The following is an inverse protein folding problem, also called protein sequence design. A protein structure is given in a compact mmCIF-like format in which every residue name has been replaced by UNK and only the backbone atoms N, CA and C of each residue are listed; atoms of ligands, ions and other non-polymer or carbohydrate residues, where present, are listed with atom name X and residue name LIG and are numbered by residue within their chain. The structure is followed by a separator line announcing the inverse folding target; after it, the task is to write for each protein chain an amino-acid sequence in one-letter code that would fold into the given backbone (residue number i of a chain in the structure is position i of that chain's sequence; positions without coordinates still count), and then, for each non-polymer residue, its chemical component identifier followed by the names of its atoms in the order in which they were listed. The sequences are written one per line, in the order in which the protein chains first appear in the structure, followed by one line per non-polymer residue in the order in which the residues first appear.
data_IF_797177842136
#
_entry.id   IF_797177842136
#
_cell.length_a   1.000
_cell.length_b   1.000
_cell.length_c   1.000
_cell.angle_alpha   90.00
_cell.angle_beta   90.00
_cell.angle_gamma   90.00
#
_symmetry.space_group_name_H-M   'P 1'
#
loop_
_entity.id
_entity.type
_entity.pdbx_description
1 polymer ?
#
# COMPACT_ATOMS: atom_id res chain seq x y z
N UNK A 1 -0.81 2.43 -29.17
CA UNK A 1 -1.95 2.26 -28.78
C UNK A 1 -2.98 3.40 -29.27
N UNK A 2 -2.57 4.24 -28.26
CA UNK A 2 -3.11 5.96 -28.71
C UNK A 2 -3.40 6.14 -30.08
N UNK A 3 -2.29 5.91 -30.50
CA UNK A 3 -1.93 6.40 -31.83
C UNK A 3 -2.78 5.14 -32.95
N UNK A 4 -2.60 4.27 -32.81
CA UNK A 4 -3.47 2.99 -33.69
C UNK A 4 -4.67 3.32 -33.45
N UNK A 5 -5.56 3.89 -32.40
CA UNK A 5 -6.78 4.37 -32.02
C UNK A 5 -7.30 5.61 -32.41
N UNK A 6 -6.09 6.02 -32.84
CA UNK A 6 -6.58 7.21 -33.76
C UNK A 6 -6.42 7.02 -34.82
N UNK A 7 -6.08 6.04 -35.54
CA UNK A 7 -5.64 5.36 -37.08
C UNK A 7 -6.80 4.67 -37.54
N UNK A 8 -7.30 3.89 -36.43
CA UNK A 8 -8.56 2.79 -36.88
C UNK A 8 -9.64 4.13 -36.76
N UNK A 9 -10.02 4.77 -35.84
CA UNK A 9 -10.94 5.92 -35.84
C UNK A 9 -10.80 6.70 -37.56
N UNK A 10 -10.05 7.31 -37.87
CA UNK A 10 -9.55 7.93 -38.93
C UNK A 10 -10.19 7.13 -40.26
N UNK A 11 -9.97 5.59 -40.24
CA UNK A 11 -10.35 4.57 -41.22
C UNK A 11 -11.68 4.22 -41.72
N UNK A 12 -11.75 3.87 -42.86
CA UNK A 12 -12.78 3.44 -43.24
C UNK A 12 -14.40 2.97 -42.45
N UNK A 13 -13.40 1.79 -40.98
CA UNK A 13 -14.12 1.56 -40.06
C UNK A 13 -14.22 2.52 -38.88
N UNK A 14 -13.86 3.58 -39.27
CA UNK A 14 -14.16 4.43 -37.91
C UNK A 14 -15.40 4.54 -36.89
N UNK A 15 -16.46 4.35 -37.35
CA UNK A 15 -17.84 4.63 -37.49
C UNK A 15 -18.33 3.37 -36.04
N UNK A 16 -18.12 1.92 -36.56
CA UNK A 16 -17.86 0.84 -36.56
C UNK A 16 -17.16 0.95 -35.19
N UNK A 17 -15.86 1.09 -35.57
CA UNK A 17 -14.78 0.82 -34.23
C UNK A 17 -15.41 2.04 -32.94
N UNK A 18 -15.85 3.08 -33.26
CA UNK A 18 -16.76 3.93 -32.64
C UNK A 18 -18.13 3.44 -31.61
N UNK A 19 -18.81 2.78 -32.05
CA UNK A 19 -19.66 2.19 -31.68
C UNK A 19 -19.66 0.31 -30.95
N UNK A 20 -18.49 -0.13 -31.35
CA UNK A 20 -17.90 -1.12 -30.98
C UNK A 20 -17.02 -0.62 -29.65
N UNK A 21 -16.58 0.51 -29.34
CA UNK A 21 -15.74 0.96 -27.70
C UNK A 21 -16.83 1.23 -26.83
N UNK A 22 -18.05 1.76 -27.49
CA UNK A 22 -19.01 2.38 -26.51
C UNK A 22 -19.60 1.32 -25.85
N UNK A 23 -19.76 -0.04 -26.64
CA UNK A 23 -20.49 -1.23 -26.24
C UNK A 23 -19.35 -2.20 -25.18
N UNK A 24 -18.19 -2.05 -25.31
CA UNK A 24 -17.13 -2.72 -24.95
C UNK A 24 -17.21 -2.04 -23.22
N UNK A 25 -17.04 -0.35 -23.39
CA UNK A 25 -16.94 0.47 -22.17
C UNK A 25 -18.18 0.41 -21.33
N UNK A 26 -19.23 0.09 -21.72
CA UNK A 26 -21.12 -0.33 -21.36
C UNK A 26 -20.81 -1.25 -20.60
N UNK A 27 -20.07 -2.78 -20.91
CA UNK A 27 -19.91 -4.22 -20.58
C UNK A 27 -19.10 -4.25 -19.29
N UNK A 28 -18.18 -3.25 -19.47
CA UNK A 28 -16.69 -3.04 -18.02
C UNK A 28 -17.10 -2.58 -17.20
N UNK A 29 -17.35 -1.36 -17.33
CA UNK A 29 -17.69 -0.37 -16.28
C UNK A 29 -18.15 -0.54 -15.22
N UNK A 30 -18.85 -1.66 -15.10
CA UNK A 30 -19.45 -2.16 -13.59
C UNK A 30 -18.54 -3.05 -13.21
N UNK A 31 -18.05 -3.77 -13.79
CA UNK A 31 -16.86 -4.80 -13.15
C UNK A 31 -15.77 -4.08 -13.15
N UNK A 32 -15.24 -2.72 -13.51
CA UNK A 32 -14.13 -2.11 -13.55
C UNK A 32 -14.43 -1.10 -11.81
N UNK A 33 -15.88 -0.85 -11.77
CA UNK A 33 -15.94 -0.31 -10.63
C UNK A 33 -15.93 -0.99 -9.50
N UNK A 34 -16.44 -2.33 -9.44
CA UNK A 34 -16.41 -3.48 -8.54
C UNK A 34 -15.07 -4.03 -7.97
N UNK A 35 -14.14 -3.72 -9.48
CA UNK A 35 -13.20 -3.99 -8.92
C UNK A 35 -12.34 -2.68 -7.95
N UNK A 36 -12.55 -1.82 -8.41
CA UNK A 36 -12.25 -0.59 -7.80
C UNK A 36 -11.88 -0.28 -6.16
N UNK A 37 -13.60 -0.82 -5.90
CA UNK A 37 -14.18 -0.79 -4.62
C UNK A 37 -13.32 -1.76 -3.43
N UNK A 38 -13.29 -3.10 -4.35
CA UNK A 38 -12.59 -3.84 -3.81
C UNK A 38 -10.91 -4.15 -3.49
N UNK A 39 -10.43 -3.25 -4.20
CA UNK A 39 -9.10 -3.22 -4.11
C UNK A 39 -8.95 -1.90 -3.25
N UNK A 40 -9.58 -0.53 -3.49
CA UNK A 40 -9.77 -0.04 -2.01
C UNK A 40 -10.17 -0.65 -1.12
N UNK A 41 -10.65 -1.00 -0.54
CA UNK A 41 -11.58 -1.83 0.91
C UNK A 41 -10.14 -2.62 1.39
N UNK A 42 -9.60 -3.27 0.03
CA UNK A 42 -9.10 -4.44 1.05
C UNK A 42 -7.34 -3.60 1.40
N UNK A 43 -6.85 -2.65 -0.05
CA UNK A 43 -5.89 -1.53 0.45
C UNK A 43 -6.52 -1.17 2.29
N UNK A 44 -7.75 -0.44 2.56
CA UNK A 44 -8.17 -0.12 3.67
C UNK A 44 -7.87 -1.06 4.86
N UNK A 45 -8.26 -2.14 4.53
CA UNK A 45 -7.81 -2.82 5.76
C UNK A 45 -6.36 -3.45 5.77
N UNK A 46 -5.58 -3.58 4.96
CA UNK A 46 -4.14 -3.49 5.09
C UNK A 46 -3.43 -2.69 5.78
N UNK A 47 -4.16 -1.49 5.16
CA UNK A 47 -3.29 0.11 6.41
C UNK A 47 -3.71 -0.77 8.11
N UNK A 48 -5.38 -0.78 8.28
CA UNK A 48 -5.72 -1.19 9.55
C UNK A 48 -4.49 -2.39 9.88
N UNK A 49 -4.28 -2.99 9.84
CA UNK A 49 -3.31 -4.01 10.08
C UNK A 49 -1.54 -3.61 10.26
N UNK A 50 -1.42 -2.24 9.21
CA UNK A 50 -0.33 -1.77 9.99
C UNK A 50 -0.29 -1.01 10.96
N UNK A 51 -1.69 -0.36 10.83
CA UNK A 51 -1.93 0.57 12.38
C UNK A 51 -1.60 -0.09 13.85
N UNK A 52 -2.39 -1.37 13.55
CA UNK A 52 -2.51 -1.96 14.98
C UNK A 52 -0.57 -2.71 15.25
N UNK A 53 -0.25 -2.99 14.01
CA UNK A 53 1.31 -2.86 14.18
C UNK A 53 2.00 -1.72 15.10
N UNK A 54 1.60 -0.51 14.12
CA UNK A 54 2.64 0.49 15.08
C UNK A 54 1.92 0.82 16.03
N UNK A 55 0.48 0.99 16.53
CA UNK A 55 -0.10 1.43 17.79
C UNK A 55 0.81 0.27 18.93
N UNK A 56 0.73 -0.53 18.56
CA UNK A 56 0.92 -1.63 19.64
C UNK A 56 2.32 -1.47 19.78
N UNK A 57 3.58 -0.82 19.01
CA UNK A 57 4.97 -0.36 19.49
C UNK A 57 5.12 1.05 19.06
N UNK A 58 3.75 1.85 19.65
CA UNK A 58 4.15 3.21 19.65
C UNK A 58 4.49 3.19 21.02
N UNK A 59 4.58 5.49 21.02
CA UNK A 59 5.67 5.70 22.05
C UNK A 59 4.64 5.59 23.79
N UNK A 60 3.41 5.31 23.70
CA UNK A 60 2.06 5.17 24.42
C UNK A 60 2.08 3.72 24.97
N UNK A 61 2.22 2.68 24.54
CA UNK A 61 2.49 1.24 24.31
C UNK A 61 2.97 0.61 25.44
N UNK A 62 2.64 -0.63 26.35
CA UNK A 62 3.62 -1.36 27.06
C UNK A 62 4.55 -1.84 26.27
N UNK A 63 4.83 -2.24 24.92
CA UNK A 63 6.21 -2.96 24.38
C UNK A 63 6.88 -1.69 24.17
N UNK A 64 6.47 -0.79 23.97
CA UNK A 64 7.58 0.47 23.96
C UNK A 64 7.93 0.90 26.01
N UNK A 65 7.20 1.53 26.24
CA UNK A 65 7.87 1.64 27.64
C UNK A 65 8.06 0.67 28.69
N UNK A 66 8.08 -0.59 28.62
CA UNK A 66 7.98 -1.86 29.18
C UNK A 66 9.08 -2.58 28.77
N UNK A 67 9.12 -2.57 27.27
CA UNK A 67 10.24 -3.59 26.94
C UNK A 67 11.28 -2.69 25.95
N UNK A 68 10.95 -1.57 25.62
CA UNK A 68 11.80 -0.63 24.57
C UNK A 68 11.51 -0.73 23.23
N UNK A 69 10.66 -1.91 23.02
CA UNK A 69 10.12 -2.04 20.99
C UNK A 69 9.55 -0.78 21.13
N UNK A 70 10.27 0.13 19.56
CA UNK A 70 9.54 0.88 19.00
C UNK A 70 9.13 0.86 17.46
N UNK A 71 7.94 1.36 17.05
CA UNK A 71 8.19 1.44 15.59
C UNK A 71 8.57 2.64 15.26
N UNK A 72 9.49 1.88 14.03
CA UNK A 72 10.77 2.82 13.70
C UNK A 72 10.28 3.43 11.82
N UNK A 73 9.57 2.47 11.35
CA UNK A 73 9.40 2.88 9.69
C UNK A 73 8.34 1.90 9.14
N UNK A 74 7.31 2.26 8.73
CA UNK A 74 6.80 1.77 7.21
C UNK A 74 7.44 1.38 6.55
N UNK A 75 7.61 0.44 5.56
CA UNK A 75 8.02 -0.32 4.28
C UNK A 75 9.39 -0.20 4.48
N UNK A 76 9.90 -0.15 5.29
CA UNK A 76 11.35 0.62 4.96
C UNK A 76 12.98 0.14 4.37
N UNK A 77 12.19 -0.36 3.18
CA UNK A 77 13.26 -0.63 1.80
C UNK A 77 12.61 -0.24 0.73
N UNK A 78 11.76 0.60 0.70
CA UNK A 78 10.80 1.26 -0.46
C UNK A 78 11.06 1.75 -1.52
N UNK A 79 12.16 2.41 -0.97
CA UNK A 79 13.26 3.59 -1.92
C UNK A 79 14.12 3.15 -2.56
N UNK A 80 14.68 1.48 -2.30
CA UNK A 80 15.38 1.17 -3.28
C UNK A 80 14.55 0.17 -4.32
N UNK A 81 13.21 0.26 -4.35
CA UNK A 81 12.77 -0.44 -5.00
C UNK A 81 13.03 -2.18 -5.48
N UNK A 82 13.09 -2.70 -3.62
CA UNK A 82 13.33 -3.96 -3.55
C UNK A 82 11.66 -4.73 -2.69
N UNK A 83 11.65 -5.77 -2.82
CA UNK A 83 10.89 -6.55 -1.76
C UNK A 83 11.10 -6.20 -0.52
N UNK A 84 10.14 -5.85 0.02
CA UNK A 84 9.92 -5.52 2.00
C UNK A 84 8.92 -6.06 2.47
N UNK A 85 9.07 -5.90 4.04
CA UNK A 85 8.04 -6.07 4.78
C UNK A 85 7.31 -4.82 5.29
N UNK A 86 6.03 -5.01 5.59
CA UNK A 86 5.13 -3.59 6.18
C UNK A 86 6.30 -3.26 7.06
N UNK A 87 6.23 -3.20 7.90
CA UNK A 87 6.65 -2.62 9.20
C UNK A 87 8.33 -3.10 9.88
N UNK A 88 8.98 -1.83 10.39
CA UNK A 88 10.21 -2.48 11.06
C UNK A 88 9.93 -1.81 12.70
N UNK A 89 10.11 -2.30 13.90
CA UNK A 89 10.17 -2.70 15.21
C UNK A 89 11.75 -2.56 15.16
N UNK A 90 11.86 -1.64 16.24
CA UNK A 90 13.36 -1.68 17.16
C UNK A 90 13.35 -1.53 18.30
N UNK A 91 14.44 -2.13 19.28
CA UNK A 91 14.45 -2.08 20.20
C UNK A 91 16.39 -1.90 20.45
N UNK A 92 16.80 -0.79 20.63
CA UNK A 92 17.95 -0.02 20.53
C UNK A 92 18.50 -0.99 21.88
N UNK A 93 18.02 -1.40 23.05
CA UNK A 93 18.82 -1.50 24.24
C UNK A 93 19.06 -2.85 23.61
N UNK A 94 18.67 -4.20 22.85
CA UNK A 94 19.03 -5.30 23.03
C UNK A 94 19.57 -5.29 21.36
N UNK A 95 19.51 -4.15 20.35
CA UNK A 95 20.04 -3.85 19.12
C UNK A 95 19.55 -5.06 18.43
N UNK A 96 17.82 -4.98 18.78
CA UNK A 96 16.84 -5.92 17.57
C UNK A 96 16.16 -5.23 16.70
N UNK A 97 15.86 -6.13 15.17
CA UNK A 97 15.18 -5.49 14.77
C UNK A 97 13.66 -6.79 14.43
N UNK A 98 12.61 -6.08 14.38
CA UNK A 98 11.73 -7.10 13.68
C UNK A 98 10.87 -6.50 12.61
N UNK A 99 11.09 -7.63 11.56
CA UNK A 99 10.42 -7.29 10.58
C UNK A 99 8.96 -7.85 10.21
N UNK A 100 7.97 -7.01 9.88
CA UNK A 100 6.80 -7.45 10.22
C UNK A 100 5.74 -7.37 8.87
N UNK A 101 5.20 -8.90 7.85
CA UNK A 101 4.87 -8.57 6.80
C UNK A 101 3.27 -8.80 7.48
N UNK A 102 2.23 -7.85 6.56
CA UNK A 102 0.67 -7.55 6.95
C UNK A 102 -0.01 -8.22 5.81
N UNK A 103 -0.59 -9.77 6.06
CA UNK A 103 -1.57 -10.08 5.05
C UNK A 103 -3.00 -10.26 5.58
N UNK A 104 -3.85 -9.78 4.59
CA UNK A 104 -5.33 -9.51 4.86
C UNK A 104 -6.06 -10.43 3.83
N UNK A 105 -5.44 -11.17 3.19
CA UNK A 105 -6.32 -12.22 2.32
C UNK A 105 -5.51 -13.57 2.48
N UNK A 106 -6.66 -14.48 2.30
CA UNK A 106 -5.98 -16.23 2.15
C UNK A 106 -5.70 -16.70 0.54
N UNK A 107 -6.58 -15.89 -0.35
CA UNK A 107 -6.02 -16.30 -1.70
C UNK A 107 -3.96 -16.40 -2.03
N UNK A 108 -3.94 -17.52 -2.80
CA UNK A 108 -2.54 -17.33 -2.87
C UNK A 108 -1.56 -17.72 -1.66
N UNK A 109 -2.04 -18.28 -0.78
CA UNK A 109 -1.33 -18.26 0.34
C UNK A 109 0.15 -18.69 0.06
N UNK A 110 0.59 -19.31 -0.94
CA UNK A 110 1.71 -20.05 -1.11
C UNK A 110 2.94 -18.82 -1.59
N UNK A 111 2.39 -17.68 -2.41
CA UNK A 111 3.00 -16.70 -3.01
C UNK A 111 3.63 -15.53 -1.53
N UNK A 112 2.85 -15.85 -0.61
CA UNK A 112 2.65 -15.01 0.44
C UNK A 112 3.95 -15.67 1.41
N UNK A 113 4.02 -16.76 1.72
CA UNK A 113 5.36 -17.73 2.09
C UNK A 113 6.18 -17.11 1.13
N UNK A 114 6.59 -17.20 -0.05
CA UNK A 114 7.25 -17.31 -0.72
C UNK A 114 7.84 -15.38 -0.63
N UNK A 115 6.64 -14.47 -0.74
CA UNK A 115 7.14 -13.02 -0.96
C UNK A 115 7.33 -13.04 0.39
N UNK A 116 7.46 -13.49 1.56
CA UNK A 116 8.31 -13.13 3.12
C UNK A 116 9.88 -13.69 3.20
N UNK A 117 9.66 -14.83 2.80
CA UNK A 117 10.98 -14.95 2.62
C UNK A 117 12.04 -14.76 1.08
N UNK A 118 11.17 -14.30 0.50
CA UNK A 118 12.17 -13.33 -0.34
C UNK A 118 12.75 -11.97 -0.22
N UNK A 119 11.23 -11.36 0.94
CA UNK A 119 11.83 -10.03 1.46
C UNK A 119 12.46 -10.26 2.65
N UNK A 120 12.92 -10.99 3.35
CA UNK A 120 13.61 -11.54 4.42
C UNK A 120 15.21 -11.63 3.93
N UNK A 121 15.07 -12.04 2.69
CA UNK A 121 16.38 -12.16 2.52
C UNK A 121 16.96 -10.75 1.47
N UNK A 122 15.85 -9.96 0.96
CA UNK A 122 16.68 -8.53 0.87
C UNK A 122 16.88 -7.70 1.72
N UNK A 123 16.42 -8.30 3.01
CA UNK A 123 16.60 -7.42 4.22
C UNK A 123 17.81 -7.27 4.85
N UNK A 124 18.23 -8.67 4.73
CA UNK A 124 19.58 -9.42 5.35
C UNK A 124 20.86 -9.10 4.39
N UNK A 125 20.24 -9.01 2.96
CA UNK A 125 20.99 -8.16 2.29
C UNK A 125 21.37 -6.91 2.18
N UNK A 126 20.53 -5.87 2.79
CA UNK A 126 20.22 -4.91 2.81
C UNK A 126 20.57 -4.26 4.41
N UNK A 127 21.24 -5.11 5.21
CA UNK A 127 21.51 -4.51 6.54
C UNK A 127 21.83 -3.24 6.74
N UNK A 128 23.59 -3.44 6.34
CA UNK A 128 23.73 -1.92 6.30
C UNK A 128 23.41 -1.22 5.97
N UNK A 129 22.64 -0.64 4.85
CA UNK A 129 21.38 0.14 4.94
C UNK A 129 20.61 0.70 5.99
N UNK A 130 20.21 -0.61 6.36
CA UNK A 130 18.89 -0.47 7.85
C UNK A 130 20.09 0.16 8.85
N UNK A 131 20.77 -0.09 8.80
CA UNK A 131 21.83 0.01 10.24
C UNK A 131 22.26 1.93 10.19
N UNK A 132 22.56 2.15 8.86
CA UNK A 132 22.44 3.79 8.83
C UNK A 132 21.72 4.06 8.92
N UNK A 133 20.35 3.78 8.31
CA UNK A 133 19.23 4.79 8.64
C UNK A 133 18.30 4.56 10.00
N UNK A 134 19.24 3.54 11.05
CA UNK A 134 18.53 3.86 12.55
C UNK A 134 19.60 4.42 13.12
N UNK A 135 20.63 4.75 12.63
CA UNK A 135 22.15 4.98 13.13
C UNK A 135 22.43 4.44 14.06
N UNK A 136 22.32 2.85 14.44
CA UNK A 136 22.47 1.74 14.77
C UNK A 136 22.71 0.55 14.48
N UNK A 137 23.39 -0.33 14.98
CA UNK A 137 23.66 -1.95 14.76
C UNK A 137 22.59 -2.63 14.73
N UNK A 138 22.23 -4.05 14.06
CA UNK A 138 21.03 -4.81 14.00
C UNK A 138 21.97 -5.94 14.28
N UNK A 139 21.82 -6.41 15.57
CA UNK A 139 22.74 -7.76 16.30
C UNK A 139 21.33 -8.77 15.94
N UNK A 140 20.62 -8.70 15.84
CA UNK A 140 19.70 -9.70 15.47
C UNK A 140 17.96 -9.05 15.02
N UNK A 141 17.86 -10.27 13.71
CA UNK A 141 16.62 -9.95 13.26
C UNK A 141 15.89 -11.02 13.90
N UNK A 142 14.19 -10.52 13.37
CA UNK A 142 13.05 -11.21 13.57
C UNK A 142 12.31 -11.43 12.65
N UNK A 143 11.41 -12.18 11.83
CA UNK A 143 10.68 -11.79 10.75
C UNK A 143 9.28 -12.66 11.13
N UNK A 144 8.16 -11.72 10.77
CA UNK A 144 6.92 -12.21 11.36
C UNK A 144 5.81 -12.01 10.11
N UNK A 145 5.02 -12.85 10.24
CA UNK A 145 3.45 -12.40 9.16
C UNK A 145 2.43 -12.13 10.41
N UNK A 146 1.74 -11.33 9.98
CA UNK A 146 0.76 -10.79 10.50
C UNK A 146 -0.56 -10.61 9.85
N UNK A 147 -1.53 -11.54 10.64
CA UNK A 147 -2.47 -11.81 9.96
C UNK A 147 -3.91 -11.79 10.57
N UNK A 148 -5.10 -11.48 9.80
CA UNK A 148 -6.35 -12.11 10.62
C UNK A 148 -6.76 -13.01 11.48
N UNK A 149 -7.11 -13.28 12.33
CA UNK A 149 -7.02 -14.35 13.13
C UNK A 149 -7.94 -15.44 12.60
N UNK A 150 -8.85 -14.96 11.47
CA UNK A 150 -9.91 -15.91 10.77
C UNK A 150 -9.17 -16.60 9.42
N UNK A 151 -8.26 -16.50 9.33
CA UNK A 151 -6.66 -16.62 8.18
C UNK A 151 -6.32 -17.23 9.18
N UNK A 152 -5.65 -17.24 10.16
CA UNK A 152 -4.05 -17.73 10.57
C UNK A 152 -3.96 -19.11 10.47
N UNK A 153 -4.89 -20.39 11.05
CA UNK A 153 -4.63 -22.01 10.38
C UNK A 153 -4.74 -22.24 8.88
N UNK A 154 -5.65 -21.17 8.15
CA UNK A 154 -5.10 -21.60 6.50
C UNK A 154 -3.97 -21.46 6.69
N UNK A 155 -3.50 -20.47 6.36
CA UNK A 155 -1.69 -19.29 6.72
C UNK A 155 -0.44 -20.73 7.05
N UNK A 156 -0.77 -20.93 8.25
CA UNK A 156 0.01 -22.62 8.86
C UNK A 156 0.09 -23.47 8.55
N UNK A 157 -1.03 -24.34 7.89
CA UNK A 157 -1.27 -25.29 7.09
C UNK A 157 -0.31 -25.79 6.11
N UNK A 158 -0.48 -24.32 5.44
CA UNK A 158 0.49 -24.07 4.25
C UNK A 158 1.46 -24.15 4.03
N UNK A 159 2.24 -23.50 5.41
CA UNK A 159 3.58 -22.82 5.75
C UNK A 159 4.40 -24.37 6.06
N UNK A 160 3.24 -25.06 7.59
CA UNK A 160 3.55 -26.43 7.57
C UNK A 160 4.02 -27.57 6.63
N UNK A 161 2.82 -27.34 5.63
CA UNK A 161 3.21 -28.45 4.45
C UNK A 161 4.37 -27.96 3.54
N UNK A 162 5.12 -26.53 3.38
CA UNK A 162 6.32 -26.34 2.91
C UNK A 162 7.42 -26.23 4.23
N UNK A 163 7.43 -26.50 5.28
CA UNK A 163 8.44 -27.25 6.59
C UNK A 163 8.29 -28.63 6.14
N UNK A 164 7.67 -29.09 6.01
CA UNK A 164 7.58 -30.54 5.85
C UNK A 164 7.76 -31.13 4.69
N UNK A 165 7.79 -30.47 3.17
CA UNK A 165 8.56 -30.84 2.17
C UNK A 165 10.13 -30.40 1.96
N UNK A 166 10.15 -29.59 2.98
CA UNK A 166 11.97 -28.92 2.83
C UNK A 166 12.10 -27.98 2.01
N UNK A 167 10.93 -27.02 1.02
CA UNK A 167 10.74 -26.11 0.71
C UNK A 167 11.22 -24.67 1.73
N UNK A 168 11.38 -25.04 2.63
CA UNK A 168 11.92 -23.87 3.97
C UNK A 168 12.78 -24.90 4.54
N UNK A 169 13.69 -24.27 5.04
CA UNK A 169 14.70 -25.37 5.82
C UNK A 169 14.59 -24.60 7.39
N UNK A 170 14.05 -25.56 8.08
CA UNK A 170 13.43 -25.70 9.14
C UNK A 170 14.55 -25.63 10.41
N UNK A 171 15.79 -25.71 9.47
CA UNK A 171 17.00 -26.04 10.96
C UNK A 171 17.64 -23.97 10.55
N UNK A 172 17.07 -23.17 10.05
CA UNK A 172 17.50 -21.97 9.88
C UNK A 172 16.76 -20.76 10.83
N UNK A 173 18.24 -19.97 11.66
CA UNK A 173 17.53 -19.86 13.14
C UNK A 173 16.42 -18.38 12.46
N UNK A 174 16.03 -18.03 11.74
CA UNK A 174 15.15 -16.84 10.83
C UNK A 174 13.65 -17.50 10.61
N UNK A 175 13.25 -18.37 10.69
CA UNK A 175 11.94 -19.05 10.21
C UNK A 175 10.91 -17.68 10.97
N UNK A 176 9.91 -17.82 9.70
CA UNK A 176 8.72 -16.80 9.89
C UNK A 176 8.45 -16.89 11.31
N UNK A 177 8.02 -16.05 12.31
CA UNK A 177 6.99 -15.91 13.57
C UNK A 177 5.60 -15.95 12.57
N UNK A 178 4.58 -16.20 13.35
CA UNK A 178 2.95 -15.53 13.22
C UNK A 178 3.36 -14.56 14.17
N UNK A 179 1.99 -13.79 13.82
CA UNK A 179 1.00 -12.67 14.87
C UNK A 179 -0.20 -13.08 14.36
N UNK A 180 -1.15 -13.29 14.82
CA UNK A 180 -2.54 -13.25 14.88
C UNK A 180 -3.06 -11.70 15.26
N UNK A 181 -4.17 -11.25 14.47
CA UNK A 181 -5.06 -9.88 14.74
C UNK A 181 -6.36 -10.70 15.04
N UNK A 182 -6.94 -9.85 16.04
CA UNK A 182 -8.42 -10.33 16.40
C UNK A 182 -8.98 -8.66 16.43
N UNK A 183 -9.60 -8.31 15.43
CA UNK A 183 -10.37 -7.06 15.24
C UNK A 183 -11.84 -7.06 15.33
N UNK A 184 -12.08 -7.41 16.77
CA UNK A 184 -13.68 -6.97 17.12
C UNK A 184 -13.82 -5.56 16.93
N UNK A 185 -14.87 -5.27 17.14
CA UNK A 185 -14.96 -3.75 16.98
C UNK A 185 -14.66 -3.03 18.28
N UNK A 186 -14.77 -3.38 19.51
CA UNK A 186 -14.22 -2.67 20.58
C UNK A 186 -12.92 -3.06 21.02
N UNK A 187 -12.49 -4.08 20.87
CA UNK A 187 -11.24 -4.58 21.44
C UNK A 187 -10.05 -4.79 19.85
N UNK A 188 -9.16 -4.63 19.73
CA UNK A 188 -8.11 -4.84 18.78
C UNK A 188 -7.38 -5.80 19.53
N UNK A 189 -6.94 -7.13 19.19
CA UNK A 189 -5.68 -8.53 20.02
C UNK A 189 -4.51 -8.42 18.93
N UNK A 190 -3.58 -8.19 19.12
CA UNK A 190 -2.16 -8.68 18.66
C UNK A 190 -1.81 -9.84 19.35
N UNK A 191 -1.37 -10.93 19.18
CA UNK A 191 -1.20 -12.33 20.03
C UNK A 191 0.26 -13.40 18.78
N UNK A 192 1.04 -13.49 19.59
CA UNK A 192 1.92 -14.66 18.83
C UNK A 192 1.11 -15.74 19.09
N UNK A 193 1.21 -16.41 17.82
CA UNK A 193 0.39 -17.55 17.31
C UNK A 193 1.68 -18.62 17.33
N UNK A 194 1.58 -19.52 18.21
CA UNK A 194 2.54 -20.74 18.49
C UNK A 194 2.43 -22.12 18.02
N UNK A 195 1.31 -22.38 17.59
CA UNK A 195 1.14 -23.90 17.71
C UNK A 195 1.04 -24.10 16.28
N UNK A 196 2.45 -24.16 15.53
CA UNK A 196 3.02 -24.46 14.54
C UNK A 196 3.10 -26.41 14.60
N UNK A 197 3.34 -27.00 14.27
CA UNK A 197 3.11 -28.19 14.53
C UNK A 197 4.65 -29.24 13.91
N UNK A 198 4.60 -28.52 12.45
CA UNK A 198 6.03 -28.47 11.63
C UNK A 198 7.58 -28.25 12.87
N UNK A 199 6.94 -27.60 13.78
CA UNK A 199 8.29 -27.38 14.51
C UNK A 199 8.69 -27.64 15.82
N UNK A 200 9.59 -28.31 16.08
CA UNK A 200 9.79 -29.44 17.09
C UNK A 200 10.29 -28.76 18.35
N UNK A 201 10.70 -27.48 18.42
CA UNK A 201 11.33 -27.01 19.07
C UNK A 201 10.68 -25.54 19.46
N UNK A 202 9.64 -25.41 20.87
CA UNK A 202 8.88 -24.40 21.27
C UNK A 202 9.45 -22.96 20.62
N UNK A 203 10.90 -22.94 21.08
CA UNK A 203 11.35 -21.65 20.56
C UNK A 203 11.25 -21.17 19.50
N UNK A 204 10.60 -21.89 18.46
CA UNK A 204 11.44 -21.96 16.99
C UNK A 204 9.70 -20.85 16.52
N UNK A 205 8.92 -21.09 17.27
CA UNK A 205 7.59 -20.41 17.34
C UNK A 205 7.58 -18.99 18.18
N UNK A 206 8.60 -18.59 18.86
CA UNK A 206 8.63 -17.64 19.70
C UNK A 206 9.64 -16.92 19.42
N UNK A 207 9.39 -15.16 19.90
CA UNK A 207 10.67 -14.36 19.91
C UNK A 207 12.08 -14.77 20.75
N UNK A 208 13.04 -14.59 20.59
CA UNK A 208 14.11 -14.51 21.27
C UNK A 208 13.95 -14.42 22.49
N UNK A 209 13.34 -13.16 22.58
CA UNK A 209 13.29 -12.16 23.55
C UNK A 209 12.01 -12.80 24.28
N UNK A 210 11.95 -13.42 25.79
CA UNK A 210 10.74 -14.04 26.62
C UNK A 210 10.10 -12.90 26.88
N UNK A 211 10.22 -11.86 27.35
CA UNK A 211 9.22 -10.71 27.46
C UNK A 211 8.73 -10.43 26.93
N UNK A 212 8.82 -9.81 25.30
CA UNK A 212 7.72 -10.04 24.45
C UNK A 212 7.23 -11.28 23.96
N UNK A 213 7.77 -12.29 24.08
CA UNK A 213 6.69 -13.35 23.79
C UNK A 213 5.91 -13.81 24.85
N UNK A 214 6.19 -13.33 26.36
CA UNK A 214 4.81 -13.66 27.28
C UNK A 214 4.16 -12.55 26.73
N UNK A 215 4.63 -11.09 26.44
CA UNK A 215 3.29 -10.17 26.59
C UNK A 215 2.37 -10.31 25.18
N UNK A 216 3.41 -10.75 23.78
CA UNK A 216 2.32 -10.96 22.73
C UNK A 216 1.47 -12.76 22.97
N UNK A 217 2.20 -13.41 23.33
CA UNK A 217 1.83 -14.84 23.66
C UNK A 217 0.10 -14.94 24.53
N UNK A 218 -0.26 -14.09 25.76
CA UNK A 218 -1.11 -13.49 26.39
C UNK A 218 -2.37 -13.06 25.43
N UNK A 219 -1.92 -12.89 24.43
CA UNK A 219 -2.70 -11.61 23.38
C UNK A 219 -2.74 -9.96 24.15
N UNK A 220 -2.21 -8.90 23.45
CA UNK A 220 -1.27 -7.54 23.36
C UNK A 220 -3.06 -6.97 23.21
N UNK A 221 -3.48 -6.19 24.08
CA UNK A 221 -4.96 -5.34 23.83
C UNK A 221 -4.28 -4.12 23.16
N UNK A 222 -4.58 -3.57 21.83
CA UNK A 222 -3.45 -2.45 21.09
C UNK A 222 -4.74 -1.45 21.33
N UNK A 223 -4.86 -0.10 22.17
CA UNK A 223 -5.05 0.60 22.41
C UNK A 223 -5.07 1.65 20.98
N UNK A 224 -6.14 1.84 19.89
CA UNK A 224 -5.58 2.71 18.48
C UNK A 224 -5.37 3.89 18.44
N UNK A 225 -3.92 4.31 18.38
CA UNK A 225 -3.67 5.32 18.31
C UNK A 225 -2.86 5.82 16.91
N UNK A 226 -3.88 5.84 15.56
CA UNK A 226 -3.26 6.49 14.57
C UNK A 226 -2.20 7.44 14.87
N UNK A 227 -0.98 6.95 14.76
CA UNK A 227 0.26 7.96 14.72
C UNK A 227 0.68 8.20 13.43
N UNK A 228 -0.14 8.17 12.90
CA UNK A 228 0.30 8.21 11.06
C UNK A 228 -0.83 8.77 10.43
N UNK A 229 -0.80 9.20 9.41
CA UNK A 229 -1.70 9.75 8.40
C UNK A 229 -1.89 8.48 6.76
N UNK A 230 -1.20 7.94 6.89
CA UNK A 230 -1.30 7.21 5.87
C UNK A 230 0.60 6.53 5.49
N UNK A 231 0.61 5.07 4.34
CA UNK A 231 1.69 4.09 4.42
C UNK A 231 2.28 4.89 2.82
N UNK A 232 3.35 4.68 2.57
CA UNK A 232 3.88 4.50 0.71
C UNK A 232 3.27 4.30 0.23
N UNK A 233 2.58 2.82 0.27
CA UNK A 233 2.11 1.80 -0.84
C UNK A 233 -0.14 2.22 -0.40
N UNK A 234 -0.11 2.99 0.51
CA UNK A 234 -1.42 3.29 0.77
C UNK A 234 -1.99 3.45 -0.51
N UNK A 235 -3.53 3.20 -0.43
CA UNK A 235 -4.40 3.47 -2.09
C UNK A 235 -4.40 5.23 -2.50
N UNK A 236 -4.11 5.31 -3.91
CA UNK A 236 -3.50 6.88 -4.52
C UNK A 236 -5.09 7.97 -3.85
N UNK A 237 -6.03 7.53 -3.55
CA UNK A 237 -6.88 7.54 -3.09
C UNK A 237 -7.22 7.93 -2.03
N UNK A 238 -7.14 6.98 -1.25
CA UNK A 238 -6.60 7.48 0.34
C UNK A 238 -5.57 8.32 0.77
N UNK A 239 -4.72 8.45 0.55
CA UNK A 239 -3.63 9.41 0.27
C UNK A 239 -4.22 10.86 0.31
N UNK A 240 -4.57 10.96 -1.51
CA UNK A 240 -4.86 12.12 -1.55
C UNK A 240 -6.18 12.77 -0.69
N UNK A 241 -7.33 11.87 -0.20
CA UNK A 241 -8.21 12.67 0.58
C UNK A 241 -7.59 13.24 1.84
N UNK A 242 -6.85 12.58 2.29
CA UNK A 242 -5.80 12.71 3.46
C UNK A 242 -5.52 14.56 2.88
N UNK A 243 -4.44 14.50 2.24
CA UNK A 243 -4.20 15.77 1.45
C UNK A 243 -5.03 16.74 1.03
N UNK A 244 -5.94 16.36 0.13
CA UNK A 244 -7.56 17.44 0.37
C UNK A 244 -7.57 18.12 1.78
N UNK A 245 -7.97 17.51 2.84
CA UNK A 245 -8.47 17.49 4.12
C UNK A 245 -7.34 18.49 4.94
N UNK A 246 -5.62 18.22 4.57
CA UNK A 246 -5.40 18.66 4.84
C UNK A 246 -5.02 20.74 4.20
N UNK A 247 -5.26 20.39 3.26
CA UNK A 247 -5.02 21.54 2.57
C UNK A 247 -6.69 22.74 2.63
N UNK A 248 -7.56 21.90 2.41
CA UNK A 248 -9.03 22.98 2.77
C UNK A 248 -8.63 23.45 4.52
N UNK A 249 -8.34 22.66 5.65
CA UNK A 249 -8.27 22.80 7.36
C UNK A 249 -7.23 24.33 7.15
N UNK A 250 -6.08 24.10 6.68
CA UNK A 250 -5.15 25.33 6.20
C UNK A 250 -5.56 26.46 6.22
N UNK A 251 -6.19 26.35 4.67
CA UNK A 251 -7.02 27.34 4.13
C UNK A 251 -7.85 28.23 4.76
N UNK A 252 -9.28 27.49 5.91
CA UNK A 252 -9.77 27.92 6.60
C UNK A 252 -9.61 28.17 7.73
N UNK A 253 -8.16 28.13 8.15
CA UNK A 253 -7.37 28.22 9.56
C UNK A 253 -6.21 29.81 8.94
N UNK A 254 -6.35 29.94 7.94
CA UNK A 254 -5.47 31.00 7.02
C UNK A 254 -6.55 31.92 6.57
N UNK A 255 -8.26 31.98 6.69
CA UNK A 255 -8.81 32.67 5.95
C UNK A 255 -8.69 32.92 4.45
N UNK A 256 -8.14 31.80 3.69
CA UNK A 256 -7.62 31.93 2.37
C UNK A 256 -8.72 31.09 1.32
N UNK A 257 -8.11 31.05 0.19
CA UNK A 257 -9.04 30.45 -1.13
C UNK A 257 -9.20 29.06 -0.21
N UNK A 258 -10.27 28.63 -0.19
CA UNK A 258 -10.31 26.91 0.33
C UNK A 258 -9.68 25.88 -0.56
N UNK A 259 -9.88 26.33 -1.79
CA UNK A 259 -9.31 24.95 -2.98
C UNK A 259 -7.84 25.47 -3.92
N UNK A 260 -7.56 26.43 -3.03
CA UNK A 260 -5.90 26.98 -3.48
C UNK A 260 -4.89 26.70 -2.83
N UNK A 261 -4.18 26.17 -3.72
CA UNK A 261 -2.81 25.28 -2.58
C UNK A 261 -1.90 25.32 -3.90
N UNK A 262 -0.31 25.45 -3.00
CA UNK A 262 1.30 25.42 -3.44
C UNK A 262 1.61 23.82 -3.18
N UNK A 263 2.42 23.68 -4.69
CA UNK A 263 3.14 22.11 -4.40
C UNK A 263 3.96 21.93 -3.08
N UNK A 264 4.31 22.88 -3.16
CA UNK A 264 5.11 23.38 -1.31
C UNK A 264 4.44 22.75 -0.39
N UNK A 265 3.08 23.29 -0.24
CA UNK A 265 2.25 22.66 0.97
C UNK A 265 1.95 21.56 1.14
N UNK A 266 2.04 20.68 -0.14
CA UNK A 266 1.15 19.37 -0.34
C UNK A 266 3.65 18.28 0.16
N UNK A 267 3.83 18.79 -0.51
CA UNK A 267 5.28 18.22 -0.31
C UNK A 267 5.31 18.39 1.37
N UNK A 268 5.54 19.70 2.33
CA UNK A 268 5.47 19.58 3.60
C UNK A 268 4.52 18.51 4.21
N UNK A 269 3.13 18.56 3.60
CA UNK A 269 2.09 17.43 4.18
C UNK A 269 3.00 15.97 4.22
N UNK A 270 3.84 15.72 3.02
CA UNK A 270 3.71 14.36 2.50
C UNK A 270 5.14 13.93 3.01
N UNK A 271 5.64 15.02 3.29
CA UNK A 271 7.90 14.54 4.02
C UNK A 271 7.27 14.77 5.86
N UNK A 272 6.29 15.12 6.32
CA UNK A 272 6.27 14.83 7.85
C UNK A 272 6.15 13.67 8.20
N UNK A 273 7.41 13.08 9.18
CA UNK A 273 7.03 12.04 9.96
C UNK A 273 6.06 11.83 10.81
N UNK A 274 4.98 12.47 11.25
CA UNK A 274 3.80 12.45 11.82
C UNK A 274 3.10 12.00 10.63
N UNK A 275 2.82 12.30 9.65
CA UNK A 275 2.26 11.98 8.25
C UNK A 275 2.76 10.82 7.84
N UNK A 276 3.75 10.95 7.16
CA UNK A 276 3.92 9.44 6.43
C UNK A 276 5.06 8.50 7.76
N UNK A 277 5.09 7.67 7.99
CA UNK A 277 5.73 6.42 8.87
C UNK A 277 6.67 6.26 8.32
N UNK A 278 7.82 6.76 7.73
CA UNK A 278 9.01 6.83 7.14
C UNK A 278 10.38 7.53 7.30
N UNK A 279 11.33 6.85 7.26
CA UNK A 279 12.30 7.31 7.81
C UNK A 279 13.29 8.49 6.34
N UNK A 280 13.18 7.63 5.46
CA UNK A 280 12.93 8.32 4.00
C UNK A 280 11.75 9.24 3.78
N UNK A 281 10.92 9.82 4.26
CA UNK A 281 9.95 10.64 4.55
C UNK A 281 9.89 11.72 3.36
N UNK A 282 11.30 12.21 3.25
CA UNK A 282 11.77 13.52 2.18
C UNK A 282 11.69 13.05 0.42
N UNK A 283 12.21 11.63 0.51
CA UNK A 283 12.08 11.41 -0.72
C UNK A 283 11.22 10.42 -1.42
N UNK A 284 10.21 10.02 -0.31
CA UNK A 284 8.94 9.27 -0.50
C UNK A 284 7.92 10.51 -0.32
N UNK A 285 7.94 11.03 0.33
CA UNK A 285 6.59 12.34 0.18
C UNK A 285 7.15 13.45 -0.90
N UNK A 286 7.89 13.50 -1.53
CA UNK A 286 8.26 13.77 -2.91
C UNK A 286 7.42 13.15 -4.30
N UNK A 287 8.15 11.70 -4.10
CA UNK A 287 7.38 10.73 -4.80
C UNK A 287 5.57 10.60 -4.50
N UNK A 288 5.00 10.71 -3.92
CA UNK A 288 3.52 11.13 -3.38
C UNK A 288 2.88 11.89 -3.94
N UNK A 289 3.84 13.05 -3.73
CA UNK A 289 3.29 14.75 -3.70
C UNK A 289 3.35 14.79 -5.42
N UNK A 290 3.84 14.72 -5.90
CA UNK A 290 4.44 14.47 -7.52
C UNK A 290 3.09 13.45 -7.61
N UNK A 291 2.85 12.40 -7.50
CA UNK A 291 1.99 11.48 -8.19
C UNK A 291 0.33 11.58 -7.95
N UNK A 292 0.12 12.63 -6.50
CA UNK A 292 -1.21 12.94 -6.25
C UNK A 292 -1.28 14.46 -7.61
N UNK A 293 -0.56 15.47 -7.63
CA UNK A 293 -1.05 16.42 -8.78
C UNK A 293 -0.61 15.83 -10.16
N UNK A 294 0.14 14.75 -10.59
CA UNK A 294 0.10 14.36 -11.68
C UNK A 294 -1.52 13.52 -11.80
N UNK A 295 -1.86 12.85 -10.97
CA UNK A 295 -2.78 11.62 -11.37
C UNK A 295 -3.98 12.57 -10.72
N UNK A 296 -4.20 13.79 -9.97
CA UNK A 296 -5.58 14.82 -9.52
C UNK A 296 -5.29 15.66 -11.29
N UNK A 297 -4.34 15.80 -11.71
CA UNK A 297 -4.88 16.25 -13.22
C UNK A 297 -5.21 15.84 -14.36
N UNK A 298 -4.84 14.82 -14.25
CA UNK A 298 -5.25 13.29 -15.15
C UNK A 298 -6.74 13.54 -15.31
N UNK A 299 -6.94 13.61 -13.60
CA UNK A 299 -8.61 13.08 -13.65
C UNK A 299 -9.31 14.59 -13.75
N UNK A 300 -8.49 15.51 -13.83
CA UNK A 300 -9.06 16.71 -14.34
C UNK A 300 -9.70 17.20 -12.77
N UNK A 301 -9.25 16.42 -11.60
CA UNK A 301 -9.68 17.08 -10.31
C UNK A 301 -8.92 18.37 -9.89
N UNK A 302 -7.83 18.66 -10.34
CA UNK A 302 -6.42 19.49 -9.99
C UNK A 302 -6.29 20.47 -11.10
N UNK A 303 -5.78 21.47 -11.32
CA UNK A 303 -5.48 22.30 -12.55
C UNK A 303 -5.14 23.39 -12.10
N UNK A 304 -3.83 23.51 -12.78
CA UNK A 304 -2.50 24.63 -12.42
C UNK A 304 -3.18 25.88 -12.61
N UNK A 305 -2.92 26.92 -11.58
CA UNK A 305 -3.31 28.40 -11.76
C UNK A 305 -2.16 29.22 -12.89
N UNK A 306 -3.16 29.96 -13.68
CA UNK A 306 -2.16 31.08 -14.77
C UNK A 306 -1.65 31.97 -13.99
N UNK A 307 -0.22 31.76 -14.35
CA UNK A 307 0.63 33.41 -13.87
C UNK A 307 1.03 33.00 -12.33
N UNK A 308 1.12 31.65 -11.54
CA UNK A 308 1.49 31.78 -10.57
C UNK A 308 1.93 29.98 -10.74
N UNK A 309 3.78 29.73 -10.62
CA UNK A 309 4.10 28.24 -10.92
C UNK A 309 3.76 27.69 -9.58
N UNK A 310 3.71 26.30 -9.65
CA UNK A 310 3.54 25.55 -8.64
C UNK A 310 2.48 25.47 -7.92
N UNK A 311 1.41 26.64 -8.23
CA UNK A 311 -0.24 26.78 -7.66
C UNK A 311 -0.96 26.09 -8.23
N UNK A 312 -2.10 25.70 -7.84
CA UNK A 312 -3.10 24.62 -7.66
C UNK A 312 -4.40 24.92 -7.49
N UNK A 313 -5.15 24.55 -8.47
CA UNK A 313 -7.04 24.44 -7.51
C UNK A 313 -7.09 23.51 -7.35
N UNK A 314 -7.76 22.78 -6.64
CA UNK A 314 -9.01 21.69 -6.82
C UNK A 314 -10.53 21.93 -7.59
N UNK A 315 -10.68 21.38 -8.55
CA UNK A 315 -11.88 21.75 -9.35
C UNK A 315 -12.91 20.59 -8.87
N UNK A 316 -13.46 20.73 -7.53
CA UNK A 316 -13.75 20.17 -6.64
C UNK A 316 -15.62 21.79 -6.34
N UNK A 317 -16.59 20.84 -5.71
CA UNK A 317 -17.83 21.76 -5.97
C UNK A 317 -17.82 21.64 -4.12
N UNK A 318 -18.14 23.00 -3.84
CA UNK A 318 -18.57 22.53 -2.43
C UNK A 318 -17.99 23.94 -1.51
N UNK A 319 -18.30 23.87 -0.23
CA UNK A 319 -17.55 25.07 0.51
C UNK A 319 -17.22 24.56 2.32
N UNK A 320 -17.87 23.27 2.61
CA UNK A 320 -17.65 22.55 3.69
C UNK A 320 -16.67 21.73 3.43
N UNK A 321 -15.84 20.84 3.93
CA UNK A 321 -15.14 20.14 3.95
C UNK A 321 -15.44 18.37 3.72
N UNK A 322 -16.39 18.46 4.39
CA UNK A 322 -17.14 17.23 4.14
C UNK A 322 -17.88 16.61 2.36
N UNK A 323 -18.41 17.77 2.42
CA UNK A 323 -18.67 18.27 0.80
C UNK A 323 -17.31 18.12 -0.01
N UNK A 324 -16.45 19.00 0.28
CA UNK A 324 -15.48 18.93 -0.53
C UNK A 324 -14.67 17.67 -0.86
N UNK A 325 -14.67 16.50 0.40
CA UNK A 325 -13.72 15.44 0.46
C UNK A 325 -15.02 14.49 -0.46
N UNK A 326 -15.84 14.47 -0.32
CA UNK A 326 -17.03 13.14 -0.79
C UNK A 326 -16.81 13.87 -2.26
N UNK A 327 -17.04 14.86 -2.79
CA UNK A 327 -16.77 15.65 -3.97
C UNK A 327 -15.44 14.76 -5.02
N UNK A 328 -14.55 14.95 -4.09
CA UNK A 328 -13.05 14.41 -4.27
C UNK A 328 -13.11 13.09 -4.62
N UNK A 329 -13.53 12.36 -3.47
CA UNK A 329 -13.54 10.75 -3.39
C UNK A 329 -14.60 10.15 -4.66
N UNK A 330 -15.59 10.71 -4.77
CA UNK A 330 -16.43 10.16 -5.57
C UNK A 330 -16.14 10.57 -7.48
N UNK A 331 -15.56 11.87 -7.26
CA UNK A 331 -14.77 12.15 -8.58
C UNK A 331 -13.74 11.46 -8.69
N UNK A 332 -12.93 11.41 -8.38
CA UNK A 332 -11.46 10.40 -8.31
C UNK A 332 -12.03 9.11 -8.68
N UNK A 333 -13.20 8.47 -7.89
CA UNK A 333 -13.46 6.67 -8.30
C UNK A 333 -14.13 6.73 -9.44
N UNK A 334 -15.01 8.05 -10.31
CA UNK A 334 -15.46 8.01 -11.54
C UNK A 334 -14.32 7.83 -12.54
N UNK A 335 -13.63 9.21 -12.46
CA UNK A 335 -12.97 9.46 -13.57
C UNK A 335 -11.55 8.62 -13.57
N UNK A 336 -11.03 7.96 -12.69
CA UNK A 336 -10.34 6.93 -12.61
C UNK A 336 -10.75 5.22 -13.42
N UNK A 337 -11.86 4.84 -12.85
CA UNK A 337 -12.53 3.95 -13.51
C UNK A 337 -12.81 4.19 -14.86
N UNK A 338 -13.33 5.13 -15.05
CA UNK A 338 -14.22 5.57 -16.38
C UNK A 338 -12.81 5.49 -17.68
N UNK A 339 -11.47 6.11 -16.92
CA UNK A 339 -10.06 6.19 -17.90
C UNK A 339 -9.63 4.80 -18.19
N UNK A 340 -9.28 3.97 -16.80
CA UNK A 340 -9.32 2.68 -17.21
C UNK A 340 -10.29 1.70 -17.85
N UNK A 341 -11.68 1.98 -18.46
CA UNK A 341 -12.52 1.34 -18.87
C UNK A 341 -12.33 1.33 -20.69
N UNK A 342 -11.90 2.88 -20.84
CA UNK A 342 -11.42 3.38 -21.95
C UNK A 342 -10.08 2.60 -22.45
N UNK A 343 -8.86 2.94 -21.34
CA UNK A 343 -7.79 2.10 -22.10
C UNK A 343 -7.89 0.58 -21.94
N UNK A 344 -8.92 0.16 -21.60
CA UNK A 344 -9.07 -1.47 -21.70
C UNK A 344 -10.08 -1.81 -22.77
N UNK A 345 -11.06 -1.04 -23.42
CA UNK A 345 -11.88 -1.14 -24.16
C UNK A 345 -10.80 -0.79 -25.57
N UNK A 346 -10.43 0.32 -25.36
CA UNK A 346 -9.11 0.70 -26.75
C UNK A 346 -8.35 -0.58 -26.73
N UNK A 347 -7.71 -1.17 -25.82
CA UNK A 347 -6.76 -2.48 -26.04
C UNK A 347 -7.59 -3.17 -26.72
N UNK A 348 -9.12 -3.57 -26.52
CA UNK A 348 -9.23 -4.98 -26.76
C UNK A 348 -9.88 -4.51 -28.03
N UNK A 349 -10.76 -3.63 -28.38
CA UNK A 349 -11.05 -3.22 -29.98
C UNK A 349 -9.88 -3.38 -31.01
N UNK A 350 -8.63 -3.20 -30.70
CA UNK A 350 -7.76 -2.97 -31.55
C UNK A 350 -7.01 -4.66 -31.51
N UNK A 351 -7.01 -5.46 -31.09
CA UNK A 351 -7.01 -6.83 -30.48
C UNK A 351 -7.75 -7.42 -31.36
N UNK A 352 -9.09 -7.28 -31.39
CA UNK A 352 -10.28 -7.59 -32.15
C UNK A 352 -10.34 -7.32 -33.51
N UNK A 353 -9.86 -5.70 -33.91
CA UNK A 353 -9.51 -5.39 -35.10
C UNK A 353 -8.48 -6.24 -35.67
N UNK A 354 -7.16 -6.15 -35.25
CA UNK A 354 -6.22 -7.17 -35.61
C UNK A 354 -6.09 -8.16 -36.21
N UNK A 355 -6.78 -9.38 -35.11
CA UNK A 355 -7.23 -10.58 -35.62
C UNK A 355 -8.28 -10.48 -37.00
N UNK A 356 -9.50 -9.71 -36.81
CA UNK A 356 -10.22 -9.65 -38.17
C UNK A 356 -9.54 -9.30 -38.95
N UNK A 357 -8.73 -8.56 -39.29
CA UNK A 357 -7.59 -8.25 -40.31
C UNK A 357 -6.66 -8.20 -40.27
N UNK A 358 -5.94 -9.40 -40.26
CA UNK A 358 -4.48 -9.66 -40.08
C UNK A 358 -3.55 -9.08 -41.04
N UNK A 359 -4.12 -9.29 -42.38
CA UNK A 359 -3.27 -8.64 -43.31
C UNK A 359 -3.14 -7.20 -43.47
N UNK A 360 -3.89 -6.33 -42.60
CA UNK A 360 -3.45 -4.72 -42.44
C UNK A 360 -2.28 -4.26 -41.52
N UNK A 361 -1.45 -5.50 -40.75
CA UNK A 361 -0.68 -5.55 -39.72
C UNK A 361 0.90 -4.82 -40.54
N UNK A 362 0.61 -5.65 -42.32
CA UNK A 362 1.59 -5.52 -42.75
C UNK A 362 1.99 -4.33 -43.45
N UNK A 363 1.13 -3.26 -43.96
CA UNK A 363 0.73 -2.44 -44.58
C UNK A 363 1.60 -1.01 -44.60
N UNK A 364 1.93 -1.26 -43.34
CA UNK A 364 2.55 -0.15 -42.41
C UNK A 364 4.16 0.04 -43.13
N UNK A 365 5.03 -0.93 -43.87
CA UNK A 365 6.16 -1.15 -44.04
C UNK A 365 6.75 -0.92 -45.34
N UNK A 366 5.91 -1.05 -45.91
CA UNK A 366 5.86 -0.70 -47.68
C UNK A 366 5.48 0.45 -48.28
N UNK A 367 5.70 1.56 -47.78
CA UNK A 367 5.87 3.39 -48.62
C UNK A 367 6.90 4.07 -48.69
N UNK A 368 7.97 3.58 -48.94
CA UNK A 368 9.13 4.59 -49.88
C UNK A 368 8.31 5.33 -50.69
#
# INVERSE_FOLDING_TARGET
MEDELKRLRASRFGKTIQARLKDIEESIQKSEMEAFEKHFERSGYHDKLVDICNSAFGPESKCYTELAYAFVSSEPLIELGVKNFDVLIYNEKIKRAIFVECKTSTSGRGKYISGAYEAKREVIENQTYLENKLGDEIRTMEFVLCIPSENVERIVQELERRECKGEIDVASDDLLLIWQVNMFFIEQTLQLFTRINSRDKTYESQHKDNKLTKMLGSGYNVKSEVLVKFYPSSHPLAIGSKIVVEIVRNNMRADASLKEFSINSVEQFCKSPTNLAHYACETIGKEISDHFIGEGKALGLIESIEGREGWFRLKLEGKRLNTILNNYTEGYKKHFVTRKTKEKAAKQVIEEHLKEYPDLSTYGEKGN
#
